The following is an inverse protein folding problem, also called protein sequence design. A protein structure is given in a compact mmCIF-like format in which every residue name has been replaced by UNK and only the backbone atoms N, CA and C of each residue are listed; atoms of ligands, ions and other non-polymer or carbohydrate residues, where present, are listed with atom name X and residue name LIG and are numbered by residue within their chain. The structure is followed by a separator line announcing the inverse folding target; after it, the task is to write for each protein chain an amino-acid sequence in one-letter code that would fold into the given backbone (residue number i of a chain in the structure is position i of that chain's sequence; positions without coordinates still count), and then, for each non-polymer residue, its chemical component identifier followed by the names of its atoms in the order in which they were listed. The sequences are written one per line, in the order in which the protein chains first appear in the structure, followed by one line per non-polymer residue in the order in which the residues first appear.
data_IF_821991781072
#
_entry.id   IF_821991781072
#
_cell.length_a   1.000
_cell.length_b   1.000
_cell.length_c   1.000
_cell.angle_alpha   90.00
_cell.angle_beta   90.00
_cell.angle_gamma   90.00
#
_symmetry.space_group_name_H-M   'P 1'
#
loop_
_entity.id
_entity.type
_entity.pdbx_description
1 polymer ?
#
# COMPACT_ATOMS: atom_id res chain seq x y z
N UNK A 1 14.49 -7.49 12.39
CA UNK A 1 15.33 -6.27 11.81
C UNK A 1 15.48 -5.28 12.30
N UNK A 2 16.39 -4.72 12.25
CA UNK A 2 17.12 -3.51 13.07
C UNK A 2 16.16 -2.41 12.71
N UNK A 3 15.51 -1.38 13.05
CA UNK A 3 14.83 -0.18 13.03
C UNK A 3 16.03 1.12 12.84
N UNK A 4 15.83 1.77 11.42
CA UNK A 4 16.43 2.46 11.38
C UNK A 4 15.77 4.15 11.56
N UNK A 5 16.41 5.23 12.39
CA UNK A 5 16.20 6.23 12.75
C UNK A 5 15.63 7.08 11.31
N UNK A 6 15.12 7.62 11.27
CA UNK A 6 14.46 8.86 9.68
C UNK A 6 13.73 10.21 10.40
N UNK A 7 14.37 11.00 9.91
CA UNK A 7 13.85 11.99 10.49
C UNK A 7 12.84 12.91 8.99
N UNK A 8 11.78 13.13 8.81
CA UNK A 8 10.82 13.59 8.03
C UNK A 8 9.86 14.45 8.50
N UNK A 9 9.95 15.36 7.93
CA UNK A 9 8.46 16.43 8.14
C UNK A 9 7.16 16.15 6.97
N UNK A 10 6.02 15.75 7.83
CA UNK A 10 4.72 15.08 7.67
C UNK A 10 3.90 16.37 7.97
N UNK A 11 2.95 16.70 7.32
CA UNK A 11 1.93 16.84 7.22
C UNK A 11 0.74 16.32 8.55
N UNK A 12 0.66 17.47 9.70
CA UNK A 12 0.34 16.65 10.91
C UNK A 12 -1.10 16.25 11.03
N UNK A 13 -2.37 17.12 9.76
CA UNK A 13 -3.24 16.61 9.46
C UNK A 13 -3.84 15.51 8.77
N UNK A 14 -2.65 14.93 8.03
CA UNK A 14 -2.55 13.91 7.54
C UNK A 14 -2.20 12.57 8.34
N UNK A 15 -1.13 12.74 9.06
CA UNK A 15 -0.56 11.92 10.25
C UNK A 15 -1.61 11.42 11.14
N UNK A 16 -2.51 12.62 11.85
CA UNK A 16 -3.39 12.20 12.70
C UNK A 16 -4.45 11.36 12.17
N UNK A 17 -5.15 11.58 11.05
CA UNK A 17 -6.16 11.02 9.91
C UNK A 17 -5.26 9.07 9.82
N UNK A 18 -4.17 9.53 9.60
CA UNK A 18 -3.44 7.76 9.01
C UNK A 18 -3.56 6.83 10.37
N UNK A 19 -3.69 7.67 12.21
CA UNK A 19 -3.05 7.00 13.10
C UNK A 19 -4.62 6.84 13.43
N UNK A 20 -5.40 7.40 13.48
CA UNK A 20 -7.08 7.17 13.72
C UNK A 20 -7.04 5.73 13.01
N UNK A 21 -7.23 5.90 11.26
CA UNK A 21 -8.00 5.07 10.27
C UNK A 21 -6.73 3.77 10.51
N UNK A 22 -5.35 3.86 11.00
CA UNK A 22 -4.82 2.21 10.83
C UNK A 22 -4.56 2.04 12.47
N UNK A 23 -5.51 2.32 12.77
CA UNK A 23 -5.22 1.85 14.78
C UNK A 23 -3.98 2.19 15.60
N UNK A 24 -3.34 2.60 15.31
CA UNK A 24 -1.80 3.49 15.36
C UNK A 24 -1.33 4.03 16.60
N UNK A 25 -0.87 3.50 17.84
CA UNK A 25 -0.72 4.12 19.06
C UNK A 25 0.45 5.10 19.07
N UNK A 26 1.35 4.69 18.13
CA UNK A 26 2.85 6.09 17.67
C UNK A 26 2.40 6.66 16.64
N UNK A 27 3.79 7.53 16.44
CA UNK A 27 3.95 8.19 14.55
C UNK A 27 4.19 7.01 13.85
N UNK A 28 5.56 6.19 14.44
CA UNK A 28 6.18 5.49 13.85
C UNK A 28 5.44 4.38 13.59
N UNK A 29 4.73 3.68 14.10
CA UNK A 29 3.78 2.18 14.38
C UNK A 29 2.65 3.10 13.06
N UNK A 30 1.90 4.08 12.81
CA UNK A 30 0.91 4.51 11.50
C UNK A 30 2.39 4.73 10.55
N UNK A 31 3.34 5.09 9.95
CA UNK A 31 4.47 5.25 9.43
C UNK A 31 4.36 3.80 8.46
N UNK A 32 5.27 2.52 9.61
CA UNK A 32 4.83 1.23 9.52
C UNK A 32 4.12 0.65 8.64
N UNK A 33 2.97 1.00 9.03
CA UNK A 33 1.39 -0.05 9.07
C UNK A 33 0.96 0.66 7.40
N UNK A 34 1.14 2.27 7.66
CA UNK A 34 1.02 2.68 5.85
C UNK A 34 2.11 2.18 4.88
N UNK A 35 3.52 2.03 5.13
CA UNK A 35 4.21 1.80 4.11
C UNK A 35 4.44 0.52 3.90
N UNK A 36 3.90 -0.83 4.70
CA UNK A 36 3.21 -2.37 4.71
C UNK A 36 2.09 -2.47 3.63
N UNK A 37 1.16 -1.38 4.00
CA UNK A 37 -0.06 -1.53 3.38
C UNK A 37 -0.14 -0.79 1.75
N UNK A 38 1.25 -0.11 1.40
CA UNK A 38 1.30 0.74 0.13
C UNK A 38 2.62 -0.38 -0.13
N UNK A 39 3.11 -1.13 -0.13
CA UNK A 39 3.68 -2.09 -0.32
C UNK A 39 2.95 -3.68 -0.84
N UNK A 40 2.09 -4.26 0.06
CA UNK A 40 1.60 -5.09 -0.24
C UNK A 40 0.18 -4.43 -1.41
N UNK A 41 0.04 -3.72 -1.67
CA UNK A 41 -0.86 -2.92 -2.35
C UNK A 41 -0.18 -2.90 -3.97
N UNK A 42 0.52 -2.36 -3.68
CA UNK A 42 1.99 -2.12 -4.86
C UNK A 42 2.04 -3.66 -5.57
N UNK A 43 2.30 -4.60 -4.55
CA UNK A 43 2.83 -6.15 -5.07
C UNK A 43 1.24 -6.93 -5.96
N UNK A 44 0.10 -6.69 -5.05
CA UNK A 44 -0.98 -7.22 -5.50
C UNK A 44 -1.46 -6.50 -6.70
N UNK A 45 -1.67 -4.82 -7.29
CA UNK A 45 -1.54 -3.99 -8.36
C UNK A 45 -0.59 -5.35 -9.59
N UNK A 46 0.78 -5.23 -9.23
CA UNK A 46 1.78 -6.08 -10.04
C UNK A 46 0.99 -6.93 -10.47
N UNK A 47 0.41 -7.97 -9.53
CA UNK A 47 -0.22 -9.10 -9.80
C UNK A 47 -0.89 -9.24 -10.75
N UNK A 48 -2.30 -8.34 -10.40
CA UNK A 48 -3.34 -7.81 -11.08
C UNK A 48 -2.91 -7.68 -12.75
N UNK A 49 -1.81 -7.00 -12.62
CA UNK A 49 -1.71 -6.59 -13.99
C UNK A 49 -0.99 -7.53 -14.74
N UNK A 50 -0.01 -8.31 -14.10
CA UNK A 50 0.52 -9.37 -14.79
C UNK A 50 -0.93 -10.29 -15.02
N UNK A 51 -1.66 -10.51 -14.77
CA UNK A 51 -2.60 -11.73 -15.22
C UNK A 51 -4.10 -10.72 -15.59
N UNK A 52 -4.32 -9.70 -16.04
CA UNK A 52 -5.28 -8.72 -16.51
C UNK A 52 -4.56 -8.92 -17.47
N UNK A 53 -3.41 -8.72 -18.56
CA UNK A 53 -2.78 -8.96 -19.77
C UNK A 53 -3.32 -10.40 -20.20
N UNK A 54 -3.73 -11.52 -19.49
CA UNK A 54 -3.83 -12.54 -20.37
C UNK A 54 -5.39 -12.63 -20.31
N UNK A 55 -6.19 -11.81 -20.00
CA UNK A 55 -7.19 -11.23 -20.47
C UNK A 55 -7.40 -10.10 -21.62
N UNK A 56 -7.09 -10.69 -22.75
CA UNK A 56 -7.38 -10.10 -23.88
C UNK A 56 -8.59 -10.32 -24.38
N UNK A 57 -9.67 -8.79 -25.05
CA UNK A 57 -10.87 -9.11 -25.18
C UNK A 57 -11.68 -9.33 -26.01
N UNK A 58 -10.66 -10.83 -26.75
CA UNK A 58 -11.30 -11.64 -27.68
C UNK A 58 -11.10 -13.62 -27.41
N UNK A 59 -11.22 -13.55 -25.93
CA UNK A 59 -10.94 -14.82 -25.54
C UNK A 59 -12.55 -15.64 -25.23
N UNK A 60 -13.78 -15.00 -25.79
CA UNK A 60 -14.85 -15.92 -26.23
C UNK A 60 -15.14 -15.19 -27.55
N UNK A 61 -14.65 -15.54 -28.47
CA UNK A 61 -14.97 -14.43 -29.93
C UNK A 61 -15.17 -15.80 -31.20
N UNK A 62 -15.00 -17.12 -30.28
CA UNK A 62 -15.12 -18.35 -31.05
C UNK A 62 -16.50 -19.20 -30.63
N UNK A 63 -17.62 -19.38 -31.09
CA UNK A 63 -18.50 -20.26 -30.67
C UNK A 63 -19.76 -19.88 -31.54
#
# INVERSE_FOLDING_TARGET
MALVQVSARLNPQKLRRAQKVLGAKTTSETIQRALDLVTEKAEHDAVIQRYSGVGTSHAFEDR
#
